data_IF_717636623275
#
_entry.id   IF_717636623275
#
_cell.length_a   1.000
_cell.length_b   1.000
_cell.length_c   1.000
_cell.angle_alpha   90.00
_cell.angle_beta   90.00
_cell.angle_gamma   90.00
#
_symmetry.space_group_name_H-M   'P 1'
#
loop_
_entity.id
_entity.type
_entity.pdbx_description
1 polymer ?
#
# COMPACT_ATOMS: atom_id res chain seq x y z
N UNK A 1 12.24 5.30 25.88
CA UNK A 1 12.54 6.40 25.10
C UNK A 1 12.25 5.74 23.64
N UNK A 2 11.39 6.12 22.87
CA UNK A 2 11.37 5.62 21.84
C UNK A 2 11.82 6.59 20.31
N UNK A 3 12.65 6.28 19.60
CA UNK A 3 13.32 6.92 18.71
C UNK A 3 12.24 6.59 17.52
N UNK A 4 11.89 8.03 17.47
CA UNK A 4 11.03 8.28 16.07
C UNK A 4 12.15 8.02 14.81
N UNK A 5 12.07 7.26 13.74
CA UNK A 5 13.15 7.10 12.67
C UNK A 5 11.96 7.85 11.68
N UNK A 6 12.18 9.05 12.03
CA UNK A 6 11.45 9.60 10.25
C UNK A 6 12.68 10.70 9.41
N UNK A 7 13.42 10.06 8.95
CA UNK A 7 14.53 10.68 7.72
C UNK A 7 14.91 9.43 6.97
N UNK A 8 14.05 9.08 6.10
CA UNK A 8 14.64 8.33 5.05
C UNK A 8 14.29 9.19 3.76
N UNK A 9 14.74 9.32 2.81
CA UNK A 9 14.72 10.28 1.73
C UNK A 9 13.78 9.47 1.08
N UNK A 10 12.52 9.78 0.69
CA UNK A 10 11.82 8.87 0.16
C UNK A 10 11.02 9.64 -1.03
N UNK A 11 11.64 9.00 -2.24
CA UNK A 11 11.43 9.49 -3.64
C UNK A 11 9.62 9.04 -3.77
N UNK A 12 8.88 10.17 -3.91
CA UNK A 12 7.40 9.79 -4.13
C UNK A 12 7.17 10.45 -6.01
N UNK A 13 5.94 9.19 -6.25
CA UNK A 13 5.79 9.21 -7.57
C UNK A 13 3.88 8.56 -7.27
N UNK A 14 3.55 9.83 -8.42
CA UNK A 14 2.10 9.62 -8.71
C UNK A 14 1.63 9.09 -10.81
N UNK A 15 1.27 7.95 -10.20
CA UNK A 15 0.37 7.58 -11.48
C UNK A 15 -0.69 8.16 -11.16
N UNK A 16 -1.54 8.57 -12.00
CA UNK A 16 -2.22 9.08 -12.50
C UNK A 16 -3.67 8.05 -12.89
N UNK A 17 -5.19 8.65 -12.73
CA UNK A 17 -6.45 7.99 -13.69
C UNK A 17 -5.73 6.12 -13.82
N UNK A 18 -5.20 5.14 -12.95
CA UNK A 18 -5.97 4.07 -12.99
C UNK A 18 -7.42 3.78 -13.07
N UNK A 19 -7.78 3.42 -14.13
CA UNK A 19 -8.93 3.06 -14.70
C UNK A 19 -9.68 2.06 -13.85
N UNK A 20 -11.11 1.85 -13.24
CA UNK A 20 -11.73 1.61 -12.30
C UNK A 20 -11.69 0.32 -13.27
N UNK A 21 -11.67 -0.18 -14.80
CA UNK A 21 -11.50 -0.96 -15.53
C UNK A 21 -10.25 -2.14 -15.11
N UNK A 22 -9.67 -1.29 -14.33
CA UNK A 22 -7.82 -1.86 -14.57
C UNK A 22 -7.71 -2.23 -13.47
N UNK A 23 -8.62 -2.17 -12.11
CA UNK A 23 -8.98 -2.51 -11.23
C UNK A 23 -8.52 -4.22 -10.74
N UNK A 24 -9.15 -4.77 -11.98
CA UNK A 24 -8.87 -6.52 -12.16
C UNK A 24 -7.47 -6.79 -12.52
N UNK A 25 -6.97 -5.42 -12.42
CA UNK A 25 -5.06 -6.26 -12.87
C UNK A 25 -4.17 -5.46 -11.39
N UNK A 26 -4.85 -5.03 -10.32
CA UNK A 26 -4.41 -4.80 -9.38
C UNK A 26 -3.02 -5.08 -8.49
N UNK A 27 -3.44 -6.58 -8.57
CA UNK A 27 -2.63 -7.58 -7.77
C UNK A 27 -1.87 -7.80 -8.59
N UNK A 28 -2.13 -7.60 -9.91
CA UNK A 28 -0.67 -7.95 -11.20
C UNK A 28 0.49 -6.76 -11.52
N UNK A 29 -0.69 -5.50 -10.95
CA UNK A 29 0.58 -4.39 -11.09
C UNK A 29 1.51 -4.07 -9.81
N UNK A 30 0.88 -4.46 -8.26
CA UNK A 30 1.15 -4.61 -7.17
C UNK A 30 2.69 -5.64 -7.28
N UNK A 31 1.98 -7.01 -8.05
CA UNK A 31 3.74 -7.89 -8.14
C UNK A 31 4.63 -7.10 -9.14
N UNK A 32 4.44 -6.45 -9.86
CA UNK A 32 5.20 -5.50 -10.49
C UNK A 32 6.70 -4.89 -9.57
N UNK A 33 6.47 -4.70 -8.43
CA UNK A 33 7.10 -4.05 -7.51
C UNK A 33 7.95 -5.01 -6.56
N UNK A 34 7.70 -6.51 -6.35
CA UNK A 34 8.18 -7.24 -5.91
C UNK A 34 9.71 -8.28 -6.47
N UNK A 35 10.44 -8.16 -5.59
CA UNK A 35 11.98 -9.12 -5.75
C UNK A 35 11.40 -10.55 -5.21
N UNK A 36 12.16 -11.42 -5.52
CA UNK A 36 11.77 -13.10 -5.16
C UNK A 36 11.62 -13.39 -3.51
N UNK A 37 12.14 -12.72 -2.74
CA UNK A 37 11.99 -13.02 -1.55
C UNK A 37 10.73 -11.51 -0.64
N UNK A 38 10.01 -11.04 -1.58
CA UNK A 38 9.30 -10.31 -1.01
C UNK A 38 7.92 -10.44 -1.10
N UNK A 39 7.40 -9.43 0.10
CA UNK A 39 5.65 -9.68 0.34
C UNK A 39 5.08 -8.62 0.26
N UNK A 40 3.98 -8.39 -0.24
CA UNK A 40 3.11 -7.17 0.02
C UNK A 40 1.86 -7.30 0.76
N UNK A 41 2.39 -6.39 1.93
CA UNK A 41 1.68 -6.35 3.43
C UNK A 41 0.76 -5.05 2.81
N UNK A 42 -0.67 -5.22 3.13
CA UNK A 42 -1.86 -4.27 3.10
C UNK A 42 -2.09 -4.10 4.66
N UNK A 43 -2.79 -2.78 4.86
CA UNK A 43 -2.72 -1.97 6.44
C UNK A 43 -3.72 -1.72 6.30
N UNK A 44 -4.85 -1.89 7.66
CA UNK A 44 -5.61 -1.14 8.13
C UNK A 44 -5.42 -0.80 9.88
N UNK A 45 -5.84 0.01 10.46
CA UNK A 45 -5.78 0.32 11.54
C UNK A 45 -7.20 -0.95 12.61
N UNK A 46 -6.35 -1.04 13.44
CA UNK A 46 -7.43 -1.95 14.05
C UNK A 46 -8.63 -1.25 14.53
N UNK A 47 -8.69 0.05 14.93
CA UNK A 47 -9.81 0.83 15.02
C UNK A 47 -11.01 0.51 13.66
N UNK A 48 -10.21 0.83 12.31
CA UNK A 48 -11.27 0.33 11.50
C UNK A 48 -11.90 -1.39 11.29
N UNK A 49 -10.84 -2.34 11.48
CA UNK A 49 -11.20 -4.04 11.12
C UNK A 49 -12.57 -3.40 12.47
N UNK A 50 -12.07 -3.35 13.71
CA UNK A 50 -12.71 -3.31 14.81
C UNK A 50 -14.23 -2.87 14.94
N UNK A 51 -14.21 -1.73 14.28
CA UNK A 51 -15.47 -0.90 14.89
C UNK A 51 -16.10 -0.19 13.33
N UNK A 52 -15.51 -0.48 11.94
CA UNK A 52 -16.01 0.07 11.48
C UNK A 52 -16.55 -0.51 10.52
N UNK A 53 -15.08 -1.34 10.07
CA UNK A 53 -15.98 -2.56 8.85
C UNK A 53 -17.05 -3.77 8.97
N UNK A 54 -17.74 -3.89 8.17
CA UNK A 54 -19.04 -4.93 8.00
C UNK A 54 -17.82 -6.34 9.47
N UNK A 55 -18.47 -7.22 9.74
CA UNK A 55 -18.28 -7.86 10.53
C UNK A 55 -17.65 -8.98 9.47
N UNK A 56 -18.23 -9.36 8.38
CA UNK A 56 -17.54 -10.67 7.32
C UNK A 56 -16.20 -9.56 6.78
N UNK A 57 -16.00 -8.13 6.42
CA UNK A 57 -14.24 -7.66 6.01
C UNK A 57 -13.74 -7.64 7.14
N UNK A 58 -14.23 -7.59 8.37
CA UNK A 58 -13.21 -7.79 9.68
C UNK A 58 -12.70 -9.39 9.82
N UNK A 59 -13.87 -10.17 9.71
CA UNK A 59 -13.22 -11.22 10.04
C UNK A 59 -12.37 -11.88 8.57
N UNK A 60 -12.79 -11.56 7.54
CA UNK A 60 -11.73 -12.15 6.60
C UNK A 60 -10.38 -11.42 6.52
N UNK A 61 -10.42 -10.06 6.97
CA UNK A 61 -8.96 -9.12 7.63
C UNK A 61 -8.09 -10.37 8.69
N UNK A 62 -8.85 -10.73 9.36
CA UNK A 62 -8.75 -11.07 11.51
C UNK A 62 -7.87 -11.91 10.35
N UNK A 63 -8.44 -13.21 9.68
CA UNK A 63 -7.91 -14.69 9.39
C UNK A 63 -6.31 -14.19 8.30
N UNK A 64 -6.47 -13.04 8.66
CA UNK A 64 -5.23 -13.07 7.19
C UNK A 64 -4.62 -12.40 7.83
N UNK A 65 -4.25 -11.77 9.13
CA UNK A 65 -3.15 -10.52 9.72
C UNK A 65 -1.53 -11.95 10.11
N UNK A 66 -0.60 -11.21 9.38
CA UNK A 66 0.31 -11.48 9.38
C UNK A 66 1.41 -10.84 11.08
N UNK A 67 1.11 -9.78 10.96
CA UNK A 67 1.82 -8.92 12.01
C UNK A 67 0.85 -7.75 12.38
N UNK A 68 0.79 -7.33 13.89
CA UNK A 68 0.82 -6.65 14.57
C UNK A 68 1.42 -5.49 14.83
N UNK A 69 1.35 -4.19 14.37
CA UNK A 69 2.43 -3.43 14.96
C UNK A 69 1.85 -1.85 15.72
N UNK A 70 2.23 -1.36 16.41
CA UNK A 70 2.14 -0.29 16.98
C UNK A 70 3.55 0.76 16.75
N UNK A 71 2.38 2.07 16.54
CA UNK A 71 3.27 3.47 16.49
C UNK A 71 4.33 3.71 15.08
N UNK A 72 3.76 2.93 14.33
CA UNK A 72 4.14 2.80 13.17
C UNK A 72 3.50 4.33 12.25
N UNK A 73 3.87 5.61 11.55
CA UNK A 73 3.35 6.42 11.04
C UNK A 73 4.11 6.03 9.21
N UNK A 74 2.76 5.69 9.01
CA UNK A 74 2.75 5.68 7.48
C UNK A 74 2.90 7.14 7.24
N UNK A 75 3.96 7.43 6.36
CA UNK A 75 4.32 8.97 5.99
C UNK A 75 2.64 9.41 4.83
N UNK A 76 2.39 8.57 4.09
CA UNK A 76 1.23 9.43 3.14
C UNK A 76 0.04 9.52 4.10
N UNK A 77 -0.12 8.58 5.39
CA UNK A 77 -1.64 8.85 6.38
C UNK A 77 -1.65 9.18 7.11
N UNK A 78 -0.24 9.73 7.88
CA UNK A 78 -0.48 11.00 9.04
C UNK A 78 -1.05 10.34 10.71
N UNK A 79 -0.93 9.06 10.33
CA UNK A 79 -1.86 8.44 12.02
C UNK A 79 -1.03 8.83 12.85
N UNK A 80 -1.35 9.80 14.12
CA UNK A 80 -0.41 10.24 15.00
C UNK A 80 -0.37 9.71 16.42
N UNK A 81 -1.59 8.74 16.47
CA UNK A 81 -1.21 7.92 17.48
C UNK A 81 -1.07 6.69 17.49
N UNK A 82 -0.11 6.29 18.84
CA UNK A 82 -0.03 4.39 18.90
C UNK A 82 -1.02 3.68 18.48
N UNK A 83 -1.98 3.79 17.43
CA UNK A 83 -3.17 2.69 16.81
C UNK A 83 -2.44 1.66 16.70
N UNK A 84 -2.62 -0.04 16.91
CA UNK A 84 -2.23 -0.91 16.41
C UNK A 84 -2.74 -0.97 14.88
N UNK A 85 -2.07 -1.12 14.10
CA UNK A 85 -1.92 -1.36 12.72
C UNK A 85 -1.63 -3.11 12.39
N UNK A 86 -3.19 -3.48 11.61
CA UNK A 86 -2.99 -4.89 11.02
C UNK A 86 -2.35 -5.20 9.73
N UNK A 87 -1.48 -6.01 10.15
CA UNK A 87 -0.67 -6.03 8.40
C UNK A 87 -1.00 -7.81 7.84
N UNK A 88 -2.17 -7.92 6.87
CA UNK A 88 -2.20 -9.01 5.95
C UNK A 88 -2.12 -9.19 4.63
N UNK A 89 -1.84 -10.02 4.26
CA UNK A 89 -1.50 -10.56 2.79
C UNK A 89 -3.00 -10.63 1.57
N UNK A 90 -2.74 -10.64 0.68
CA UNK A 90 -3.71 -10.86 -0.06
C UNK A 90 -3.19 -11.76 -1.36
N UNK A 91 -3.85 -13.06 -1.86
CA UNK A 91 -3.29 -14.13 -2.17
C UNK A 91 -3.38 -13.36 -4.04
N UNK A 92 -4.83 -12.85 -3.89
CA UNK A 92 -4.90 -13.31 -5.55
C UNK A 92 -6.03 -11.50 -5.90
N UNK A 93 -6.76 -11.66 -6.87
CA UNK A 93 -7.48 -10.33 -7.28
C UNK A 93 -9.26 -10.53 -6.27
N UNK A 94 -9.24 -12.10 -6.31
CA UNK A 94 -10.71 -12.15 -5.68
C UNK A 94 -10.77 -11.35 -4.43
N UNK A 95 -10.03 -11.95 -3.76
CA UNK A 95 -9.39 -11.66 -2.72
C UNK A 95 -9.15 -9.99 -2.30
N UNK A 96 -8.60 -9.24 -3.10
CA UNK A 96 -8.73 -7.84 -3.48
C UNK A 96 -9.56 -7.36 -3.21
N UNK A 97 -10.57 -7.97 -4.46
CA UNK A 97 -12.07 -7.01 -4.73
C UNK A 97 -13.15 -7.28 -3.25
N UNK A 98 -12.66 -8.77 -2.78
CA UNK A 98 -13.93 -9.16 -1.90
C UNK A 98 -13.17 -7.91 -0.65
N UNK A 99 -12.63 -7.48 -0.39
CA UNK A 99 -11.66 -6.38 0.72
C UNK A 99 -12.00 -5.20 0.01
N UNK A 100 -12.01 -4.79 -1.27
CA UNK A 100 -12.73 -3.10 -2.25
C UNK A 100 -14.00 -3.37 -1.64
N UNK A 101 -14.47 -3.96 -1.79
CA UNK A 101 -16.33 -3.99 -2.23
C UNK A 101 -16.83 -3.67 -0.94
N UNK A 102 -16.09 -3.80 0.65
CA UNK A 102 -16.36 -3.88 1.86
C UNK A 102 -16.18 -2.66 2.26
N UNK A 103 -15.51 -1.59 1.77
CA UNK A 103 -14.76 -0.62 2.29
C UNK A 103 -15.73 0.87 2.12
N UNK A 104 -16.13 0.78 1.06
CA UNK A 104 -16.73 1.41 0.64
C UNK A 104 -15.91 3.22 -0.35
N UNK A 105 -15.10 3.39 -0.06
CA UNK A 105 -14.45 4.48 -0.32
C UNK A 105 -12.96 4.63 -0.41
N UNK A 106 -12.36 3.87 0.78
CA UNK A 106 -11.20 3.78 0.94
C UNK A 106 -10.01 2.83 0.03
N UNK A 107 -9.10 2.84 -0.49
CA UNK A 107 -8.77 2.04 -2.06
C UNK A 107 -7.80 1.39 -1.19
N UNK A 108 -6.42 1.53 -0.71
CA UNK A 108 -5.73 0.70 0.31
C UNK A 108 -4.52 1.30 0.47
N UNK A 109 -3.93 0.85 1.38
CA UNK A 109 -2.67 1.02 1.84
C UNK A 109 -1.65 -0.17 1.68
N UNK A 110 -0.64 0.10 1.27
CA UNK A 110 0.14 -1.13 1.48
C UNK A 110 1.65 -0.87 1.13
N UNK A 111 2.39 -2.13 1.82
CA UNK A 111 3.85 -1.94 1.50
C UNK A 111 4.77 -3.11 1.07
N UNK A 112 5.74 -2.90 -0.22
CA UNK A 112 6.68 -3.93 -0.19
C UNK A 112 7.59 -4.33 0.85
N UNK A 113 7.50 -5.52 1.25
CA UNK A 113 8.75 -5.52 2.06
C UNK A 113 9.63 -7.50 2.15
N UNK A 114 10.55 -7.00 2.52
CA UNK A 114 11.33 -8.39 2.47
C UNK A 114 10.52 -9.16 3.51
N UNK A 115 10.34 -10.64 3.04
CA UNK A 115 9.65 -11.33 3.90
C UNK A 115 10.17 -11.57 5.37
N UNK A 116 11.90 -11.28 6.09
CA UNK A 116 11.87 -11.38 6.91
C UNK A 116 13.07 -9.88 7.75
N UNK A 117 11.72 -9.27 7.44
CA UNK A 117 12.33 -7.86 7.56
C UNK A 117 10.67 -7.32 8.20
N UNK A 118 11.38 -6.28 9.67
CA UNK A 118 9.85 -5.48 9.80
C UNK A 118 9.00 -4.81 8.82
N UNK A 119 7.74 -4.06 9.24
CA UNK A 119 7.06 -3.35 8.16
C UNK A 119 7.73 -1.67 7.96
N UNK A 120 8.61 -1.73 8.78
CA UNK A 120 8.74 -0.64 9.24
C UNK A 120 10.04 -0.35 7.92
N UNK A 121 11.00 -1.56 7.61
CA UNK A 121 11.51 -1.49 6.82
C UNK A 121 11.12 -1.50 5.00
N UNK A 122 10.36 -1.41 4.59
CA UNK A 122 9.88 -1.38 3.47
C UNK A 122 10.51 -0.80 2.63
N UNK A 123 10.66 -1.33 1.40
CA UNK A 123 10.92 -0.95 0.26
C UNK A 123 10.13 0.07 -0.84
N UNK A 124 9.02 -0.18 -0.71
CA UNK A 124 7.72 1.00 -1.43
C UNK A 124 6.55 0.84 -0.42
N UNK A 125 5.74 2.20 -0.37
CA UNK A 125 4.91 2.14 0.23
C UNK A 125 3.92 2.85 -0.65
N UNK A 126 2.56 1.98 -1.44
CA UNK A 126 1.81 2.28 -2.13
C UNK A 126 0.20 2.27 -1.49
N UNK A 127 0.03 3.36 -2.44
CA UNK A 127 -1.53 3.85 -1.79
C UNK A 127 -1.98 4.32 -2.98
N UNK A 128 -3.40 3.63 -2.96
CA UNK A 128 -4.49 3.56 -4.10
C UNK A 128 -5.35 4.89 -3.40
N UNK A 129 -5.92 5.82 -3.64
CA UNK A 129 -7.06 7.13 -3.92
C UNK A 129 -7.98 6.90 -4.54
N UNK A 130 -8.76 7.56 -4.25
CA UNK A 130 -9.99 7.74 -4.79
C UNK A 130 -9.53 8.62 -6.48
N UNK A 131 -10.47 8.52 -7.43
CA UNK A 131 -10.23 8.42 -8.61
C UNK A 131 -8.96 8.47 -9.26
N UNK A 132 -8.80 7.07 -8.93
CA UNK A 132 -7.69 5.76 -9.45
C UNK A 132 -6.04 6.85 -9.28
N UNK A 133 -6.22 7.45 -8.33
CA UNK A 133 -4.48 8.12 -7.58
C UNK A 133 -3.63 6.99 -7.20
N UNK A 134 -2.94 6.50 -8.13
CA UNK A 134 -1.40 5.47 -7.41
C UNK A 134 -0.71 6.05 -6.81
N UNK A 135 -0.24 6.75 -5.67
CA UNK A 135 1.01 7.21 -5.19
C UNK A 135 1.87 5.94 -4.93
N UNK A 136 3.18 6.32 -4.81
CA UNK A 136 4.17 5.35 -4.47
C UNK A 136 5.25 6.07 -3.61
N UNK A 137 5.76 5.74 -3.08
CA UNK A 137 6.37 5.92 -2.06
C UNK A 137 7.96 5.14 -1.76
N UNK A 138 8.87 5.53 -2.39
CA UNK A 138 10.19 4.50 -2.81
C UNK A 138 10.96 5.01 -1.80
N UNK A 139 11.71 3.79 -1.14
CA UNK A 139 12.87 4.05 0.34
C UNK A 139 14.17 3.95 -0.27
N UNK A 140 14.38 3.04 -1.24
CA UNK A 140 15.40 3.01 -2.41
C UNK A 140 15.59 3.60 -3.45
N UNK A 141 16.56 4.85 -3.60
CA UNK A 141 15.98 6.19 -4.61
C UNK A 141 16.25 5.16 -6.35
N UNK A 142 15.24 5.05 -6.91
CA UNK A 142 15.85 4.73 -8.50
C UNK A 142 14.98 3.60 -9.09
N UNK A 143 14.73 2.49 -8.17
CA UNK A 143 14.16 1.24 -8.14
C UNK A 143 12.70 1.16 -9.11
N UNK A 144 12.17 2.00 -8.80
CA UNK A 144 10.80 2.30 -9.40
C UNK A 144 10.41 2.61 -10.93
N UNK A 145 11.48 3.56 -11.28
CA UNK A 145 11.23 4.61 -12.19
C UNK A 145 12.44 3.26 -13.53
N UNK A 146 13.42 2.45 -12.67
CA UNK A 146 14.24 1.44 -13.75
C UNK A 146 13.92 0.20 -14.31
N UNK A 147 12.60 0.01 -12.45
CA UNK A 147 12.53 -1.89 -12.32
C UNK A 147 10.99 -2.04 -12.56
N UNK A 148 10.49 -1.25 -12.07
CA UNK A 148 8.94 -1.22 -11.84
C UNK A 148 7.59 -0.63 -12.93
N UNK A 149 8.27 0.78 -13.22
CA UNK A 149 7.59 1.08 -13.98
C UNK A 149 7.35 0.53 -15.85
N UNK A 150 8.59 -0.07 -16.54
CA UNK A 150 8.11 -0.74 -17.26
C UNK A 150 7.23 -1.64 -17.30
N UNK A 151 7.65 -2.50 -16.40
CA UNK A 151 6.70 -3.34 -16.06
C UNK A 151 4.99 -3.28 -16.02
N UNK A 152 4.84 -1.86 -15.26
CA UNK A 152 3.23 -1.97 -14.96
C UNK A 152 2.24 -1.26 -16.62
N UNK A 153 3.79 -0.11 -17.50
CA UNK A 153 3.22 0.28 -18.70
C UNK A 153 2.94 -1.05 -19.53
N UNK A 154 3.83 -2.18 -19.71
CA UNK A 154 2.96 -3.46 -19.96
C UNK A 154 1.84 -3.71 -20.15
N UNK A 155 1.50 -3.75 -18.81
CA UNK A 155 0.24 -4.61 -18.17
C UNK A 155 -0.82 -3.29 -18.49
N UNK A 156 -1.01 -2.37 -18.52
CA UNK A 156 -1.87 -1.30 -18.35
C UNK A 156 -1.55 -0.03 -19.62
N UNK A 157 -0.49 -0.41 -20.04
CA UNK A 157 -0.32 0.96 -21.50
C UNK A 157 0.72 2.19 -20.95
N UNK A 158 0.52 3.14 -21.56
CA UNK A 158 0.89 4.56 -21.63
C UNK A 158 0.30 4.97 -20.12
N UNK A 159 0.94 5.85 -19.55
CA UNK A 159 0.77 6.22 -18.41
C UNK A 159 1.63 7.36 -18.07
N UNK A 160 0.92 8.42 -17.19
CA UNK A 160 1.52 9.72 -17.01
C UNK A 160 1.87 9.56 -15.73
N UNK A 161 3.30 9.70 -15.14
CA UNK A 161 3.74 9.90 -13.94
C UNK A 161 4.49 11.18 -13.88
N UNK A 162 3.82 11.41 -12.44
CA UNK A 162 4.39 12.71 -11.88
C UNK A 162 5.45 12.38 -10.78
N UNK A 163 6.32 13.05 -10.70
CA UNK A 163 7.63 13.04 -9.16
C UNK A 163 7.40 13.97 -8.20
N UNK A 164 7.14 13.47 -7.57
CA UNK A 164 7.49 14.90 -6.58
C UNK A 164 6.49 14.76 -5.08
N UNK A 165 7.07 14.74 -4.01
CA UNK A 165 5.93 15.10 -3.01
C UNK A 165 4.59 15.21 -3.27
N UNK A 166 3.76 14.46 -2.60
CA UNK A 166 2.34 14.87 -2.12
C UNK A 166 2.77 16.04 -1.53
N UNK A 167 2.63 17.47 -1.78
CA UNK A 167 2.38 18.77 -1.33
C UNK A 167 1.11 19.05 -1.05
N UNK A 168 0.45 18.19 -1.26
CA UNK A 168 -1.39 18.44 -0.80
C UNK A 168 -1.08 18.12 0.40
N UNK A 169 -0.92 19.44 0.81
CA UNK A 169 -1.61 20.08 2.37
C UNK A 169 -3.10 19.49 2.38
N UNK A 170 -3.51 18.77 3.35
CA UNK A 170 -4.53 18.60 3.82
C UNK A 170 -4.94 19.69 4.77
#
# INVERSE_FOLDING_TARGET
MMNLVMNKEVNAYKIEYIRRSEYQKIMQILNCFKKDNDVILFMYPDYWVNNYFPSKTSNFIKERIKKITTGYISPGIGYRDEMPLYWFELQNNNEFEEMTALTKSELFVCIVVDKNKEPVDYSFELQLREFGRFIIRESNNGSFIENVFPKIQLLIGNLNIVQGADNEEY
#
